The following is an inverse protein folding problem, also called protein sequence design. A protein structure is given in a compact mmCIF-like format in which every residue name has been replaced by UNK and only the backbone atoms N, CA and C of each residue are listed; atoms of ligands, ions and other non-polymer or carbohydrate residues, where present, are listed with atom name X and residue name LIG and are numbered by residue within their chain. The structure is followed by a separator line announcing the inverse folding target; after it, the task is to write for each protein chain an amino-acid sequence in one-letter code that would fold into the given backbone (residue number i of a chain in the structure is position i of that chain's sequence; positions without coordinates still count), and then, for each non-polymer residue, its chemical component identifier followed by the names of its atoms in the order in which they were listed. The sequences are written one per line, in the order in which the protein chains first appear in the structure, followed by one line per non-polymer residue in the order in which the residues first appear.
data_IF_196292060945
#
_entry.id   IF_196292060945
#
_cell.length_a   1.000
_cell.length_b   1.000
_cell.length_c   1.000
_cell.angle_alpha   90.00
_cell.angle_beta   90.00
_cell.angle_gamma   90.00
#
_symmetry.space_group_name_H-M   'P 1'
#
loop_
_entity.id
_entity.type
_entity.pdbx_description
1 polymer ?
#
# COMPACT_ATOMS: atom_id res chain seq x y z
N UNK A 1 -18.20 2.74 -70.02
CA UNK A 1 -17.64 1.62 -69.74
C UNK A 1 -18.34 0.93 -69.57
N UNK A 2 -18.66 -0.10 -70.50
CA UNK A 2 -19.76 -1.10 -70.45
C UNK A 2 -19.30 -2.70 -69.29
N UNK A 3 -18.43 -2.74 -68.12
CA UNK A 3 -18.28 -3.51 -67.65
C UNK A 3 -18.89 -4.46 -66.85
N UNK A 4 -20.12 -3.30 -66.64
CA UNK A 4 -21.76 -3.82 -66.02
C UNK A 4 -22.48 -5.03 -66.61
N UNK A 5 -22.18 -5.10 -68.24
CA UNK A 5 -22.79 -5.59 -68.46
C UNK A 5 -22.57 -7.18 -68.88
N UNK A 6 -21.56 -7.60 -68.13
CA UNK A 6 -20.84 -8.56 -68.53
C UNK A 6 -21.30 -9.82 -67.07
N UNK A 7 -21.12 -9.43 -66.43
CA UNK A 7 -21.66 -10.05 -64.65
C UNK A 7 -23.15 -10.19 -64.28
N UNK A 8 -23.01 -11.87 -64.72
CA UNK A 8 -24.60 -12.24 -63.61
C UNK A 8 -24.68 -11.85 -62.72
N UNK A 9 -25.76 -11.56 -62.61
CA UNK A 9 -26.17 -11.36 -60.98
C UNK A 9 -25.93 -11.82 -59.94
N UNK A 10 -25.74 -12.87 -60.10
CA UNK A 10 -25.43 -14.01 -58.97
C UNK A 10 -23.67 -13.61 -58.70
N UNK A 11 -22.97 -13.76 -59.81
CA UNK A 11 -21.31 -13.39 -59.70
C UNK A 11 -21.23 -11.91 -58.67
N UNK A 12 -21.70 -10.97 -59.37
CA UNK A 12 -21.95 -9.91 -58.60
C UNK A 12 -22.18 -10.37 -57.18
N UNK A 13 -23.19 -10.99 -56.46
CA UNK A 13 -24.01 -11.08 -54.97
C UNK A 13 -23.03 -11.76 -54.58
N UNK A 14 -22.29 -12.86 -55.42
CA UNK A 14 -21.02 -13.67 -54.84
C UNK A 14 -19.61 -12.86 -54.36
N UNK A 15 -19.60 -11.91 -55.33
CA UNK A 15 -18.20 -11.03 -54.93
C UNK A 15 -18.78 -9.90 -53.77
N UNK A 16 -19.35 -9.55 -53.70
CA UNK A 16 -20.19 -8.12 -52.38
C UNK A 16 -20.10 -9.56 -51.29
N UNK A 17 -20.67 -10.52 -51.21
CA UNK A 17 -20.08 -11.49 -49.69
C UNK A 17 -19.03 -11.88 -49.41
N UNK A 18 -17.93 -12.02 -50.28
CA UNK A 18 -16.51 -12.35 -49.88
C UNK A 18 -16.51 -10.82 -49.32
N UNK A 19 -16.65 -9.59 -50.31
CA UNK A 19 -15.75 -8.46 -49.67
C UNK A 19 -16.87 -8.36 -48.30
N UNK A 20 -18.16 -8.54 -47.92
CA UNK A 20 -18.42 -8.26 -46.61
C UNK A 20 -17.68 -8.99 -45.47
N UNK A 21 -17.48 -10.40 -46.04
CA UNK A 21 -16.59 -11.63 -44.92
C UNK A 21 -15.35 -10.67 -44.68
N UNK A 22 -14.59 -10.72 -45.90
CA UNK A 22 -13.08 -10.14 -45.81
C UNK A 22 -13.26 -9.02 -44.74
N UNK A 23 -14.24 -7.46 -44.94
CA UNK A 23 -13.98 -6.42 -43.80
C UNK A 23 -14.40 -7.08 -42.83
N UNK A 24 -15.35 -7.86 -42.39
CA UNK A 24 -15.57 -8.58 -41.17
C UNK A 24 -14.04 -9.34 -40.26
N UNK A 25 -13.65 -10.09 -40.92
CA UNK A 25 -12.48 -10.74 -40.32
C UNK A 25 -11.68 -9.40 -40.31
N UNK A 26 -11.21 -8.56 -41.47
CA UNK A 26 -10.38 -7.56 -41.11
C UNK A 26 -10.78 -7.05 -40.15
N UNK A 27 -11.29 -6.41 -39.85
CA UNK A 27 -12.29 -5.64 -38.54
C UNK A 27 -11.94 -6.27 -37.18
N UNK A 28 -12.51 -7.61 -36.91
CA UNK A 28 -12.02 -8.50 -36.17
C UNK A 28 -10.30 -8.90 -35.20
N UNK A 29 -9.81 -9.18 -36.59
CA UNK A 29 -8.55 -9.31 -36.79
C UNK A 29 -7.57 -7.95 -36.09
N UNK A 30 -7.94 -6.31 -36.61
CA UNK A 30 -7.14 -5.49 -35.70
C UNK A 30 -7.86 -5.42 -34.22
N UNK A 31 -9.01 -5.48 -34.18
CA UNK A 31 -9.51 -5.56 -32.53
C UNK A 31 -8.90 -6.54 -31.64
N UNK A 32 -9.20 -7.56 -32.20
CA UNK A 32 -7.93 -8.75 -31.15
C UNK A 32 -6.65 -8.47 -31.37
N UNK A 33 -5.63 -7.68 -32.14
CA UNK A 33 -5.01 -7.14 -31.92
C UNK A 33 -4.02 -6.00 -30.87
N UNK A 34 -5.29 -5.30 -31.36
CA UNK A 34 -5.58 -4.38 -30.28
C UNK A 34 -5.99 -4.72 -28.32
N UNK A 35 -6.70 -5.90 -28.16
CA UNK A 35 -7.10 -6.04 -26.85
C UNK A 35 -5.80 -6.95 -26.57
N UNK A 36 -4.78 -7.39 -27.73
CA UNK A 36 -3.29 -8.28 -27.28
C UNK A 36 -2.39 -7.32 -26.78
N UNK A 37 -2.23 -6.59 -27.80
CA UNK A 37 -1.75 -5.20 -27.84
C UNK A 37 -1.83 -4.63 -26.15
N UNK A 38 -3.14 -4.10 -26.19
CA UNK A 38 -3.73 -3.75 -24.16
C UNK A 38 -3.27 -4.74 -23.09
N UNK A 39 -3.70 -6.10 -23.47
CA UNK A 39 -3.20 -6.99 -22.60
C UNK A 39 -1.73 -7.27 -21.69
N UNK A 40 -0.92 -6.95 -23.17
CA UNK A 40 0.48 -6.95 -22.95
C UNK A 40 0.78 -5.63 -21.85
N UNK A 41 0.77 -4.72 -22.76
CA UNK A 41 0.85 -3.58 -21.34
C UNK A 41 0.74 -3.80 -20.43
N UNK A 42 -1.13 -3.99 -20.38
CA UNK A 42 -1.48 -3.99 -18.57
C UNK A 42 -0.76 -4.82 -18.04
N UNK A 43 -0.33 -6.49 -18.37
CA UNK A 43 0.89 -7.67 -17.51
C UNK A 43 2.19 -6.96 -17.61
N UNK A 44 2.59 -6.01 -18.42
CA UNK A 44 3.87 -5.36 -17.77
C UNK A 44 3.97 -4.52 -16.50
N UNK A 45 2.71 -3.65 -16.65
CA UNK A 45 2.05 -2.55 -15.83
C UNK A 45 2.02 -3.56 -14.61
N UNK A 46 1.84 -4.79 -14.05
CA UNK A 46 1.92 -5.58 -13.20
C UNK A 46 2.23 -5.44 -12.89
N UNK A 47 3.36 -6.48 -13.48
CA UNK A 47 4.71 -6.99 -13.36
C UNK A 47 5.58 -6.12 -12.85
N UNK A 48 5.83 -4.71 -13.12
CA UNK A 48 6.40 -3.57 -12.51
C UNK A 48 5.87 -3.30 -11.52
N UNK A 49 4.26 -2.86 -10.81
CA UNK A 49 3.92 -3.05 -9.99
C UNK A 49 4.50 -3.79 -8.70
N UNK A 50 4.34 -5.27 -9.01
CA UNK A 50 4.42 -6.52 -7.63
C UNK A 50 6.20 -6.28 -7.74
N UNK A 51 6.22 -5.61 -8.39
CA UNK A 51 7.95 -5.41 -7.96
C UNK A 51 8.29 -4.18 -7.28
N UNK A 52 7.87 -3.58 -7.37
CA UNK A 52 7.95 -1.90 -6.70
C UNK A 52 7.31 -2.36 -5.57
N UNK A 53 6.11 -3.18 -5.26
CA UNK A 53 5.66 -3.70 -4.25
C UNK A 53 6.75 -4.31 -3.14
N UNK A 54 7.38 -5.32 -3.89
CA UNK A 54 8.33 -6.38 -3.20
C UNK A 54 9.28 -5.39 -2.68
N UNK A 55 9.81 -4.66 -3.17
CA UNK A 55 10.97 -3.61 -2.98
C UNK A 55 10.44 -2.55 -1.42
N UNK A 56 9.05 -2.32 -1.80
CA UNK A 56 8.52 -1.24 -0.64
C UNK A 56 9.16 -2.21 0.61
N UNK A 57 8.06 -3.54 0.66
CA UNK A 57 7.96 -4.59 1.73
C UNK A 57 8.91 -4.97 2.42
N UNK A 58 9.64 -4.98 1.44
CA UNK A 58 11.38 -5.14 2.37
C UNK A 58 12.08 -3.99 3.08
N UNK A 59 11.76 -2.34 2.23
CA UNK A 59 11.83 -1.44 2.72
C UNK A 59 11.76 -1.39 4.58
N UNK A 60 10.33 -1.72 4.35
CA UNK A 60 9.73 -1.65 5.77
C UNK A 60 9.87 -2.27 6.92
N UNK A 61 10.50 -3.56 6.42
CA UNK A 61 10.60 -4.93 7.56
C UNK A 61 11.96 -4.07 7.92
N UNK A 62 12.92 -3.69 6.87
CA UNK A 62 14.50 -3.34 7.31
C UNK A 62 14.01 -2.21 8.63
N UNK A 63 13.23 -1.31 8.54
CA UNK A 63 12.59 0.07 8.99
C UNK A 63 12.34 -0.42 10.78
N UNK A 64 11.35 -1.61 10.29
CA UNK A 64 10.67 -2.50 11.64
C UNK A 64 11.90 -2.65 12.11
N UNK A 65 13.00 -3.65 11.60
CA UNK A 65 14.03 -4.24 12.59
C UNK A 65 14.64 -3.14 13.14
N UNK A 66 14.59 -2.11 12.31
CA UNK A 66 16.07 -0.81 13.05
C UNK A 66 15.35 -0.56 13.91
N UNK A 67 13.88 -0.10 14.15
CA UNK A 67 12.93 0.48 15.23
C UNK A 67 13.40 -0.01 16.81
N UNK A 68 13.19 -1.51 16.58
CA UNK A 68 12.72 -2.55 17.31
C UNK A 68 14.22 -2.92 17.87
N UNK A 69 15.82 -2.82 17.22
CA UNK A 69 16.99 -2.48 17.71
C UNK A 69 17.15 -0.64 18.01
N UNK A 70 16.65 0.10 18.09
CA UNK A 70 16.66 1.33 18.50
C UNK A 70 15.86 1.39 19.94
N UNK A 71 14.75 0.64 20.05
CA UNK A 71 14.36 0.30 21.43
C UNK A 71 14.90 -0.07 22.91
N UNK A 72 14.99 1.10 23.27
CA UNK A 72 15.61 0.65 24.68
C UNK A 72 14.56 0.24 25.35
N UNK A 73 14.47 -0.53 26.30
CA UNK A 73 13.74 -1.53 27.21
C UNK A 73 14.06 -0.01 28.51
N UNK A 74 13.46 0.93 28.29
CA UNK A 74 13.17 1.42 29.79
C UNK A 74 12.67 0.73 30.66
N UNK A 75 13.44 0.29 31.67
CA UNK A 75 13.26 -0.10 32.97
C UNK A 75 13.02 1.10 33.33
N UNK A 76 12.06 1.79 33.84
CA UNK A 76 11.59 3.12 34.93
C UNK A 76 12.56 2.57 36.02
N UNK A 77 13.70 2.94 36.69
CA UNK A 77 13.89 2.83 38.28
C UNK A 77 13.27 3.67 38.55
N UNK A 78 12.29 3.41 39.54
CA UNK A 78 12.02 5.03 40.07
C UNK A 78 12.73 5.14 40.96
N UNK A 79 13.02 6.44 40.93
CA UNK A 79 14.29 7.50 41.86
C UNK A 79 13.77 7.22 42.85
N UNK A 80 15.14 6.81 44.18
CA UNK A 80 14.80 6.64 45.16
C UNK A 80 14.16 7.95 45.74
N UNK A 81 14.59 9.18 45.50
CA UNK A 81 13.69 10.21 45.84
C UNK A 81 12.14 10.18 45.87
N UNK A 82 11.57 9.88 44.76
CA UNK A 82 10.27 9.96 44.49
C UNK A 82 9.52 8.82 45.30
N UNK A 83 10.27 6.91 45.72
CA UNK A 83 9.99 6.69 46.59
C UNK A 83 9.67 6.97 48.38
N UNK A 84 10.98 8.05 48.44
CA UNK A 84 10.56 8.57 49.64
C UNK A 84 10.10 9.35 49.78
N UNK A 85 9.46 10.19 48.72
CA UNK A 85 8.14 11.09 49.13
C UNK A 85 6.84 10.26 49.05
N UNK A 86 6.75 9.27 48.20
CA UNK A 86 5.38 7.84 49.00
C UNK A 86 5.33 8.01 50.20
N UNK A 87 6.46 7.69 50.73
CA UNK A 87 6.34 6.97 52.26
C UNK A 87 6.36 8.13 53.25
N UNK A 88 6.84 9.65 53.01
CA UNK A 88 6.20 10.19 54.06
C UNK A 88 4.80 10.24 54.43
N UNK A 89 4.04 10.37 55.36
CA UNK A 89 2.68 10.35 55.37
C UNK A 89 2.26 11.60 56.62
N UNK A 90 1.72 12.53 56.09
CA UNK A 90 1.04 13.39 56.81
C UNK A 90 0.11 12.92 57.93
N UNK A 91 0.29 12.77 59.27
CA UNK A 91 -0.97 11.82 60.01
C UNK A 91 -1.64 12.79 60.15
N UNK A 92 -2.06 14.11 60.25
CA UNK A 92 -3.12 15.41 60.59
C UNK A 92 -2.49 16.66 60.18
N UNK A 93 -3.13 17.65 59.95
CA UNK A 93 -3.30 19.13 59.27
C UNK A 93 -2.09 20.01 60.74
N UNK A 94 -1.46 19.25 61.86
CA UNK A 94 -0.92 20.02 62.96
C UNK A 94 0.04 20.81 62.17
N UNK A 95 0.90 21.70 62.70
CA UNK A 95 2.22 22.09 62.23
C UNK A 95 3.22 21.04 62.79
N UNK A 96 3.30 20.13 63.99
CA UNK A 96 4.03 19.38 64.16
C UNK A 96 4.54 18.19 63.42
N UNK A 97 3.25 17.88 63.09
CA UNK A 97 2.81 16.61 61.99
C UNK A 97 3.42 17.30 60.59
N UNK A 98 3.32 18.71 60.16
CA UNK A 98 3.67 19.07 59.04
C UNK A 98 5.57 19.41 59.00
N UNK A 99 5.75 19.67 60.09
CA UNK A 99 6.90 19.56 60.80
C UNK A 99 7.62 18.77 60.67
N UNK A 100 7.35 17.40 61.04
CA UNK A 100 7.87 16.33 61.38
C UNK A 100 7.80 15.52 59.67
N UNK A 101 6.96 15.59 58.99
CA UNK A 101 6.98 15.36 57.12
C UNK A 101 7.91 15.78 56.92
N UNK A 102 8.20 16.97 56.86
CA UNK A 102 9.13 18.18 55.89
C UNK A 102 10.29 17.13 56.71
N UNK A 103 11.08 17.37 58.06
CA UNK A 103 12.17 16.72 58.15
C UNK A 103 12.21 15.27 57.68
N UNK A 104 11.67 14.79 58.15
CA UNK A 104 11.62 13.24 57.19
C UNK A 104 12.20 12.97 55.97
N UNK A 105 11.36 14.25 54.47
CA UNK A 105 11.56 14.39 53.64
C UNK A 105 13.14 14.52 52.94
N UNK A 106 13.81 15.42 54.00
CA UNK A 106 14.95 16.28 53.71
C UNK A 106 16.35 15.07 54.41
N UNK A 107 15.83 14.64 55.67
CA UNK A 107 16.98 13.82 56.24
C UNK A 107 17.55 15.28 57.67
N UNK A 108 16.68 15.75 58.40
CA UNK A 108 16.96 17.01 59.25
C UNK A 108 17.10 15.98 60.49
#
# INVERSE_FOLDING_TARGET
MDFLKFFDLKTVLFVLLIAALSLISFSQSSEIKTLKDEKITTLEKLVKSEQELKKCEAKVNEQNQKIEDMKVEVTYIEPKSIEKVKNVFIKDSTCESELKAYKELFNE
#
